data_IF_681282228099
#
_entry.id   IF_681282228099
#
_cell.length_a   1.000
_cell.length_b   1.000
_cell.length_c   1.000
_cell.angle_alpha   90.00
_cell.angle_beta   90.00
_cell.angle_gamma   90.00
#
_symmetry.space_group_name_H-M   'P 1'
#
loop_
_entity.id
_entity.type
_entity.pdbx_description
1 polymer ?
#
# COMPACT_ATOMS: atom_id res chain seq x y z
N UNK A 1 0.98 19.24 19.05
CA UNK A 1 1.80 18.97 17.86
C UNK A 1 0.59 18.08 17.10
N UNK A 2 -0.22 19.33 15.63
CA UNK A 2 -1.35 18.64 14.99
C UNK A 2 -0.69 17.57 14.05
N UNK A 3 -0.20 16.70 14.08
CA UNK A 3 0.78 15.86 12.92
C UNK A 3 -0.46 16.00 11.40
N UNK A 4 -0.62 16.88 10.69
CA UNK A 4 -1.13 16.43 9.71
C UNK A 4 -1.02 15.80 8.71
N UNK A 5 -1.51 14.83 8.28
CA UNK A 5 -1.38 13.30 7.58
C UNK A 5 -2.60 13.25 6.38
N UNK A 6 -1.87 13.16 5.39
CA UNK A 6 -2.82 13.22 4.05
C UNK A 6 -2.46 11.33 4.26
N UNK A 7 -3.40 10.71 4.18
CA UNK A 7 -3.89 9.60 3.62
C UNK A 7 -4.29 9.50 2.04
N UNK A 8 -3.97 8.94 0.96
CA UNK A 8 -4.48 9.17 -0.13
C UNK A 8 -5.32 7.36 -0.56
N UNK A 9 -6.31 7.33 -0.61
CA UNK A 9 -6.68 6.08 -1.29
C UNK A 9 -6.10 6.37 -2.31
N UNK A 10 -5.64 5.69 -3.43
CA UNK A 10 -5.06 5.15 -4.71
C UNK A 10 -6.38 4.16 -5.32
N UNK A 11 -7.31 4.70 -5.44
CA UNK A 11 -8.12 3.93 -6.13
C UNK A 11 -7.69 3.97 -7.69
N UNK A 12 -8.30 3.24 -8.56
CA UNK A 12 -7.96 2.76 -10.29
C UNK A 12 -7.88 3.80 -11.20
N UNK A 13 -7.98 5.20 -10.57
CA UNK A 13 -7.87 6.67 -11.02
C UNK A 13 -5.95 7.46 -10.58
N UNK A 14 -5.19 6.80 -11.42
CA UNK A 14 -3.88 7.36 -11.05
C UNK A 14 -4.09 9.36 -10.75
N UNK A 15 -3.98 9.19 -9.50
CA UNK A 15 -3.72 10.81 -9.09
C UNK A 15 -2.08 11.30 -9.93
N UNK A 16 -2.00 12.33 -10.71
CA UNK A 16 -0.91 12.56 -11.26
C UNK A 16 0.12 12.57 -10.23
N UNK A 17 1.09 11.25 -10.19
CA UNK A 17 2.33 11.40 -9.64
C UNK A 17 2.98 12.81 -9.38
N UNK A 18 3.10 13.74 -9.98
CA UNK A 18 3.38 15.05 -9.87
C UNK A 18 2.75 16.11 -9.15
N UNK A 19 1.54 16.05 -8.64
CA UNK A 19 0.56 16.10 -7.43
C UNK A 19 0.83 15.79 -5.95
N UNK A 20 0.92 14.62 -5.80
CA UNK A 20 1.65 14.00 -4.75
C UNK A 20 2.63 14.31 -4.65
N UNK A 21 3.67 14.22 -5.41
CA UNK A 21 5.12 15.07 -4.65
C UNK A 21 5.05 16.68 -4.70
N UNK A 22 4.24 17.61 -5.31
CA UNK A 22 3.81 18.61 -5.12
C UNK A 22 3.59 18.65 -3.73
N UNK A 23 2.31 18.10 -3.48
CA UNK A 23 1.53 18.31 -1.84
C UNK A 23 2.62 17.90 -0.49
N UNK A 24 3.55 16.69 -1.24
CA UNK A 24 4.15 16.23 0.09
C UNK A 24 5.38 17.57 0.12
N UNK A 25 6.13 18.29 -0.97
CA UNK A 25 7.06 19.35 -0.76
C UNK A 25 6.24 20.54 0.26
N UNK A 26 5.34 20.78 -0.54
CA UNK A 26 4.55 21.89 -0.01
C UNK A 26 3.99 21.85 1.67
N UNK A 27 3.24 20.58 2.00
CA UNK A 27 3.26 20.66 3.19
C UNK A 27 4.10 19.89 4.07
N UNK A 28 5.00 19.25 3.72
CA UNK A 28 6.52 18.56 4.79
C UNK A 28 5.53 17.31 5.55
N UNK A 29 4.84 16.84 4.61
CA UNK A 29 3.87 15.46 5.77
C UNK A 29 4.41 14.58 4.91
N UNK A 30 4.44 13.26 5.96
CA UNK A 30 4.46 11.81 5.00
C UNK A 30 3.31 11.27 4.41
N UNK A 31 3.43 11.04 3.34
CA UNK A 31 2.52 10.16 2.80
C UNK A 31 2.87 8.86 2.95
N UNK A 32 1.22 8.31 3.00
CA UNK A 32 0.90 7.19 3.68
C UNK A 32 -0.02 6.44 2.22
N UNK A 33 0.23 5.11 1.88
CA UNK A 33 -0.66 4.13 0.99
C UNK A 33 -1.42 3.59 1.22
N UNK A 34 -3.01 3.32 1.15
CA UNK A 34 -3.73 2.61 1.03
C UNK A 34 -3.81 1.73 -0.05
N UNK A 35 -3.73 0.63 -0.32
CA UNK A 35 -3.86 -0.03 -1.19
C UNK A 35 -4.47 -1.45 -1.23
N UNK A 36 -4.56 -2.44 -1.86
CA UNK A 36 -5.65 -3.51 -2.10
C UNK A 36 -4.49 -4.42 -1.48
N UNK A 37 -4.37 -5.54 -0.13
CA UNK A 37 -3.44 -6.47 -0.09
C UNK A 37 -3.45 -7.24 -1.33
N UNK A 38 -2.85 -6.93 -2.47
CA UNK A 38 -1.95 -7.61 -3.41
C UNK A 38 -1.10 -7.55 -4.11
N UNK A 39 -0.43 -8.92 -5.12
CA UNK A 39 0.78 -8.04 -5.82
C UNK A 39 0.63 -7.01 -6.80
N UNK A 40 -0.44 -7.04 -6.98
CA UNK A 40 -0.15 -5.68 -8.32
C UNK A 40 -0.51 -4.03 -7.40
N UNK A 41 -1.32 -4.19 -6.70
CA UNK A 41 -1.27 -2.98 -5.85
C UNK A 41 0.16 -2.66 -5.20
N UNK A 42 1.05 -3.34 -4.85
CA UNK A 42 2.38 -3.11 -4.43
C UNK A 42 3.26 -2.67 -5.79
N UNK A 43 2.62 -3.28 -6.92
CA UNK A 43 3.47 -3.01 -7.79
C UNK A 43 3.28 -1.65 -8.59
N UNK A 44 1.43 -1.28 -8.16
CA UNK A 44 1.77 0.31 -8.53
C UNK A 44 2.45 1.17 -7.34
N UNK A 45 2.15 0.88 -6.08
CA UNK A 45 3.01 1.73 -5.08
C UNK A 45 4.72 1.37 -5.46
N UNK A 46 5.09 0.56 -5.84
CA UNK A 46 6.39 0.61 -6.51
C UNK A 46 6.45 2.05 -7.69
N UNK A 47 5.66 2.22 -8.05
CA UNK A 47 5.47 2.91 -9.42
C UNK A 47 5.41 4.44 -8.24
N UNK A 48 4.91 4.86 -7.70
CA UNK A 48 4.79 6.02 -6.90
C UNK A 48 6.26 6.51 -5.85
N UNK A 49 6.81 4.97 -6.05
CA UNK A 49 8.10 5.03 -5.24
C UNK A 49 9.58 5.64 -6.14
N UNK A 50 9.30 4.71 -7.58
CA UNK A 50 10.53 4.70 -8.25
C UNK A 50 10.40 5.57 -9.77
N UNK A 51 8.90 5.86 -9.92
CA UNK A 51 8.26 6.46 -11.01
C UNK A 51 8.62 4.84 -12.45
N UNK A 52 8.24 5.20 -13.08
CA UNK A 52 7.65 4.02 -14.51
C UNK A 52 9.05 4.42 -15.32
N UNK A 53 9.29 3.36 -16.43
CA UNK A 53 10.16 3.41 -17.24
C UNK A 53 10.10 4.45 -18.21
N UNK A 54 8.85 4.96 -18.42
CA UNK A 54 8.33 6.16 -19.20
C UNK A 54 8.00 7.20 -18.66
N UNK A 55 8.53 7.47 -17.53
CA UNK A 55 8.87 8.76 -16.64
C UNK A 55 10.28 9.28 -15.98
N UNK A 56 11.46 8.38 -16.75
CA UNK A 56 12.84 8.69 -16.38
C UNK A 56 13.26 10.02 -16.60
N UNK A 57 12.99 11.15 -17.77
CA UNK A 57 13.26 12.01 -17.95
C UNK A 57 12.66 13.30 -16.62
N UNK A 58 11.96 12.94 -15.84
CA UNK A 58 11.53 13.98 -14.50
C UNK A 58 11.14 13.04 -13.09
N UNK A 59 11.94 12.09 -13.24
CA UNK A 59 11.66 11.04 -11.89
C UNK A 59 11.96 11.79 -10.57
N UNK A 60 12.85 12.66 -10.46
CA UNK A 60 13.09 13.51 -9.07
C UNK A 60 11.41 14.27 -8.51
N UNK A 61 10.94 14.71 -10.16
CA UNK A 61 9.88 15.94 -9.95
C UNK A 61 8.52 14.76 -9.48
N UNK A 62 8.49 13.55 -10.31
CA UNK A 62 7.21 12.68 -10.23
C UNK A 62 7.11 11.64 -9.49
N UNK A 63 8.51 11.22 -8.20
CA UNK A 63 8.38 10.42 -7.40
C UNK A 63 8.05 10.54 -6.05
N UNK A 64 7.37 9.40 -5.14
CA UNK A 64 7.33 9.71 -3.95
C UNK A 64 8.40 8.46 -3.03
N UNK A 65 9.44 8.43 -2.86
CA UNK A 65 10.76 7.83 -2.67
C UNK A 65 10.26 7.17 -1.06
N UNK A 66 9.95 8.14 -0.67
CA UNK A 66 9.36 7.75 1.07
C UNK A 66 7.84 7.71 1.03
N UNK A 67 7.24 7.53 0.08
CA UNK A 67 5.71 6.66 0.43
C UNK A 67 6.01 5.69 1.85
N UNK A 68 4.97 5.61 2.42
CA UNK A 68 4.94 4.92 3.49
C UNK A 68 4.04 3.54 3.19
N UNK A 69 3.83 2.28 3.16
CA UNK A 69 2.87 1.75 3.28
C UNK A 69 1.57 1.56 4.37
N UNK A 70 0.35 2.02 4.82
CA UNK A 70 -0.24 2.08 5.76
C UNK A 70 -0.78 0.74 5.60
N UNK A 71 -1.40 0.20 4.52
CA UNK A 71 -2.39 -0.71 4.32
C UNK A 71 -3.04 -0.93 2.73
N UNK A 72 -3.80 -2.07 2.24
CA UNK A 72 -4.39 -3.21 3.64
C UNK A 72 -3.30 -4.08 3.65
N UNK A 73 -2.54 -4.52 4.63
CA UNK A 73 -1.55 -5.26 4.61
C UNK A 73 -2.02 -7.09 5.25
N UNK A 74 -1.35 -8.11 4.27
CA UNK A 74 -1.10 -9.04 4.68
C UNK A 74 -1.58 -9.86 6.11
N UNK A 75 -0.56 -8.71 7.00
CA UNK A 75 -0.70 -8.97 8.72
C UNK A 75 -2.17 -8.30 9.09
N UNK A 76 -2.84 -7.04 8.07
CA UNK A 76 -3.99 -6.87 8.86
C UNK A 76 -5.15 -8.11 8.63
N UNK A 77 -4.76 -8.26 7.61
CA UNK A 77 -5.97 -9.76 7.49
C UNK A 77 -6.43 -10.44 9.00
N UNK A 78 -4.97 -11.09 9.70
CA UNK A 78 -5.48 -11.92 10.94
C UNK A 78 -5.85 -10.77 11.89
N UNK A 79 -5.21 -9.49 12.09
CA UNK A 79 -4.74 -7.99 13.11
C UNK A 79 -6.42 -7.73 13.38
N UNK A 80 -7.25 -7.42 12.26
CA UNK A 80 -8.20 -6.88 11.94
C UNK A 80 -9.53 -8.30 11.81
N UNK A 81 -9.14 -8.89 12.38
CA UNK A 81 -10.10 -10.03 11.97
C UNK A 81 -10.59 -10.06 10.64
N UNK A 82 -10.33 -9.99 9.61
CA UNK A 82 -11.10 -9.96 8.26
C UNK A 82 -11.67 -11.09 7.93
N UNK A 83 -13.23 -11.55 7.44
CA UNK A 83 -14.01 -12.80 7.30
C UNK A 83 -13.09 -13.34 5.98
N UNK A 84 -12.87 -14.72 6.16
CA UNK A 84 -12.34 -15.57 5.80
C UNK A 84 -13.20 -15.50 3.75
N UNK A 85 -14.59 -14.79 3.72
CA UNK A 85 -15.11 -14.64 2.97
C UNK A 85 -14.94 -13.42 1.90
N UNK A 86 -14.00 -12.68 2.49
CA UNK A 86 -13.86 -11.35 1.87
C UNK A 86 -11.91 -11.74 1.80
N UNK A 87 -11.57 -12.85 1.50
CA UNK A 87 -10.20 -13.33 1.90
C UNK A 87 -9.85 -13.88 0.50
N UNK A 88 -9.21 -13.73 -0.83
CA UNK A 88 -9.74 -14.11 -2.16
C UNK A 88 -8.63 -14.85 -2.15
N UNK A 89 -8.77 -16.12 -3.03
CA UNK A 89 -7.48 -16.85 -3.50
C UNK A 89 -6.55 -16.67 -4.74
N UNK A 90 -5.16 -15.98 -4.21
CA UNK A 90 -4.12 -15.67 -5.24
C UNK A 90 -4.01 -16.47 -6.49
N UNK A 91 -4.49 -16.19 -7.90
CA UNK A 91 -4.43 -16.99 -9.11
C UNK A 91 -2.90 -17.14 -9.15
N UNK A 92 -2.69 -18.00 -10.24
CA UNK A 92 -1.07 -18.72 -10.68
C UNK A 92 0.12 -17.01 -11.12
N UNK A 93 -1.12 -16.45 -12.16
CA UNK A 93 -0.03 -15.07 -12.41
C UNK A 93 -0.37 -14.01 -11.12
N UNK A 94 -0.69 -14.15 -10.34
CA UNK A 94 -0.50 -13.16 -9.16
C UNK A 94 0.81 -14.03 -8.10
N UNK A 95 0.80 -15.01 -7.68
CA UNK A 95 1.89 -15.79 -7.36
C UNK A 95 3.00 -15.69 -7.88
N UNK A 96 2.86 -15.76 -9.02
CA UNK A 96 4.04 -15.34 -10.06
C UNK A 96 4.97 -13.94 -9.84
N UNK A 97 3.80 -12.85 -9.56
CA UNK A 97 3.97 -11.24 -9.76
C UNK A 97 4.72 -11.13 -8.04
N UNK A 98 4.13 -11.81 -7.19
CA UNK A 98 4.60 -11.73 -6.22
C UNK A 98 5.61 -12.22 -5.76
N UNK A 99 6.14 -13.15 -6.71
CA UNK A 99 7.50 -13.73 -6.55
C UNK A 99 8.60 -12.86 -7.20
N UNK A 100 8.25 -12.31 -8.30
CA UNK A 100 9.13 -11.06 -9.21
C UNK A 100 9.38 -10.11 -7.95
N UNK A 101 8.27 -9.79 -7.32
CA UNK A 101 8.16 -8.44 -6.95
C UNK A 101 9.13 -8.69 -5.14
N UNK A 102 9.46 -9.58 -4.77
CA UNK A 102 10.46 -10.19 -3.85
C UNK A 102 11.84 -10.25 -4.15
N UNK A 103 11.91 -10.20 -5.69
CA UNK A 103 13.37 -9.86 -6.19
C UNK A 103 13.70 -8.16 -6.12
N UNK A 104 12.85 -7.69 -6.28
CA UNK A 104 13.02 -6.16 -6.37
C UNK A 104 13.91 -5.56 -5.35
N UNK A 105 14.89 -4.53 -5.93
CA UNK A 105 15.94 -4.22 -4.71
C UNK A 105 15.12 -3.07 -3.60
N UNK A 106 13.85 -2.43 -3.96
CA UNK A 106 12.96 -2.08 -3.00
C UNK A 106 12.29 -2.83 -1.89
N UNK A 107 11.72 -4.04 -2.30
CA UNK A 107 11.51 -4.71 -1.62
C UNK A 107 12.78 -5.85 -0.65
N UNK A 108 13.50 -5.89 -0.79
CA UNK A 108 15.12 -6.73 -0.20
C UNK A 108 15.75 -5.13 0.54
N UNK A 109 15.84 -4.44 0.28
CA UNK A 109 16.12 -3.38 1.06
C UNK A 109 14.76 -3.00 2.59
N UNK A 110 14.11 -3.33 2.18
CA UNK A 110 13.15 -2.96 3.60
C UNK A 110 12.30 -4.34 4.20
N UNK A 111 13.01 -5.06 5.31
CA UNK A 111 12.63 -6.23 5.83
C UNK A 111 11.26 -6.21 6.13
N UNK A 112 10.46 -4.98 6.54
CA UNK A 112 9.29 -5.41 6.98
C UNK A 112 8.45 -5.53 5.37
N UNK A 113 9.03 -4.70 4.72
CA UNK A 113 7.97 -5.02 3.05
C UNK A 113 7.96 -6.46 2.86
N UNK A 114 9.38 -6.67 2.89
CA UNK A 114 9.79 -8.23 1.91
C UNK A 114 8.80 -9.48 3.05
N UNK A 115 8.62 -9.43 4.57
CA UNK A 115 8.00 -10.14 5.04
C UNK A 115 6.32 -10.46 4.99
N UNK A 116 5.89 -8.66 4.62
CA UNK A 116 4.56 -8.78 4.41
C UNK A 116 4.10 -9.77 3.00
N UNK A 117 5.24 -9.34 2.01
CA UNK A 117 4.95 -9.71 0.80
C UNK A 117 4.99 -11.33 0.82
N UNK A 118 6.32 -11.73 1.27
CA UNK A 118 6.16 -13.08 1.60
C UNK A 118 5.09 -13.75 2.08
N UNK A 119 4.58 -13.39 3.22
CA UNK A 119 3.19 -14.05 3.89
C UNK A 119 2.35 -13.88 2.65
N UNK A 120 2.08 -12.82 1.86
CA UNK A 120 0.99 -12.80 0.97
C UNK A 120 1.24 -13.83 0.23
N UNK A 121 2.46 -14.19 -0.74
CA UNK A 121 2.57 -15.36 -1.16
C UNK A 121 2.81 -16.67 -0.70
N UNK A 122 2.69 -17.17 0.71
CA UNK A 122 2.99 -18.63 1.13
C UNK A 122 1.74 -18.50 1.74
N UNK A 123 0.74 -17.71 1.79
CA UNK A 123 -0.83 -17.89 2.02
C UNK A 123 -1.99 -17.64 1.10
N UNK A 124 -1.26 -17.29 -0.12
CA UNK A 124 -1.73 -17.53 -1.63
C UNK A 124 -3.18 -16.51 -1.01
N UNK A 125 -2.97 -15.47 -0.39
CA UNK A 125 -4.53 -14.68 -0.09
C UNK A 125 -3.73 -14.00 -0.50
N UNK A 126 -4.78 -12.77 -1.00
CA UNK A 126 -5.12 -11.17 -1.17
C UNK A 126 -6.77 -10.76 -1.12
N UNK A 127 -6.75 -9.40 -0.50
CA UNK A 127 -7.67 -8.46 -0.46
C UNK A 127 -8.00 -8.00 -0.83
N UNK A 128 -9.13 -7.18 -1.13
CA UNK A 128 -9.02 -5.85 -1.50
C UNK A 128 -9.31 -4.65 -0.54
N UNK A 129 -9.47 -3.77 -0.79
CA UNK A 129 -9.75 -2.58 0.38
C UNK A 129 -11.40 -2.79 0.56
N UNK A 130 -12.25 -3.48 0.22
CA UNK A 130 -13.49 -3.26 0.06
C UNK A 130 -14.20 -4.70 1.27
N UNK A 131 -12.73 -5.37 1.79
CA UNK A 131 -12.86 -5.96 2.48
C UNK A 131 -13.11 -5.77 4.12
N UNK A 132 -12.70 -4.43 4.18
CA UNK A 132 -12.96 -3.75 5.29
C UNK A 132 -14.09 -3.09 5.60
N UNK A 133 -14.94 -3.19 4.34
CA UNK A 133 -16.57 -3.11 4.85
C UNK A 133 -17.37 -3.70 4.90
N UNK A 134 -16.85 -4.67 5.19
CA UNK A 134 -17.50 -6.17 5.52
C UNK A 134 -17.95 -5.72 7.61
N UNK A 135 -17.33 -5.04 7.44
CA UNK A 135 -17.75 -4.17 9.08
C UNK A 135 -18.67 -2.92 8.90
N UNK A 136 -19.13 -2.80 7.90
CA UNK A 136 -19.59 -1.10 7.69
C UNK A 136 -18.94 -0.38 6.87
N UNK A 137 -19.26 0.45 6.13
CA UNK A 137 -19.16 1.33 5.19
C UNK A 137 -17.85 2.49 6.24
N UNK A 138 -18.19 2.40 7.50
CA UNK A 138 -17.59 3.71 7.95
C UNK A 138 -16.42 2.89 9.00
N UNK A 139 -16.29 1.96 8.78
CA UNK A 139 -15.21 0.86 9.64
C UNK A 139 -13.84 1.64 9.03
N UNK A 140 -13.69 1.67 7.89
CA UNK A 140 -12.27 2.44 7.64
C UNK A 140 -11.94 3.67 7.61
N UNK A 141 -12.78 4.19 7.82
CA UNK A 141 -13.04 5.89 7.90
C UNK A 141 -12.11 6.18 10.01
N UNK A 142 -13.42 5.77 10.51
CA UNK A 142 -13.45 5.51 11.80
C UNK A 142 -12.78 4.21 12.84
N UNK A 143 -12.86 3.57 12.21
CA UNK A 143 -11.84 2.40 13.16
C UNK A 143 -10.52 2.39 13.09
N UNK A 144 -10.45 1.64 11.11
CA UNK A 144 -8.76 1.12 10.53
C UNK A 144 -7.91 2.77 10.47
N UNK A 145 -8.18 3.01 10.04
CA UNK A 145 -7.09 4.33 10.05
C UNK A 145 -7.32 4.91 11.12
N UNK A 146 -8.06 5.25 11.95
CA UNK A 146 -7.54 6.44 13.24
C UNK A 146 -6.87 5.17 14.15
N UNK A 147 -7.29 4.17 13.83
CA UNK A 147 -6.47 2.93 14.77
C UNK A 147 -4.82 2.46 14.24
N UNK A 148 -4.67 2.64 12.63
CA UNK A 148 -3.10 2.68 12.24
C UNK A 148 -2.44 4.07 12.35
N UNK A 149 -3.04 5.14 12.72
CA UNK A 149 -2.46 5.98 12.95
C UNK A 149 -2.25 6.44 14.12
N UNK A 150 -2.81 6.10 15.19
CA UNK A 150 -2.73 6.07 16.63
C UNK A 150 -1.64 5.65 16.89
N UNK A 151 -1.51 4.21 16.22
CA UNK A 151 -0.23 3.12 16.44
C UNK A 151 1.22 3.61 15.90
N UNK A 152 1.10 3.92 14.95
CA UNK A 152 2.46 4.79 13.88
C UNK A 152 2.55 3.39 12.86
N UNK A 153 1.43 2.82 12.93
CA UNK A 153 1.81 0.94 11.98
C UNK A 153 1.80 1.73 10.33
N UNK A 154 2.60 1.37 9.97
CA UNK A 154 3.09 2.06 8.85
C UNK A 154 4.76 1.28 8.85
N UNK A 155 4.93 0.54 7.27
CA UNK A 155 6.61 0.13 6.56
C UNK A 155 6.56 0.96 5.12
#
# INVERSE_FOLDING_TARGET
>A
MSSRLLALRLSLRPFPNRTIAQVRTALNVPILGLFDADPYGLKILSVYMKGSKNMSYDAINLTTPDIKWLGVRPSDLDKYQIPQQCRLEMSEHDIKTGKELLQEDFVKANAAWHRELEMMVKSKVKAEIQALSSFGFQYLSQVYLPQKLKEADWI
#
